data_IF_979187786248
#
_entry.id   IF_979187786248
#
_cell.length_a   1.000
_cell.length_b   1.000
_cell.length_c   1.000
_cell.angle_alpha   90.00
_cell.angle_beta   90.00
_cell.angle_gamma   90.00
#
_symmetry.space_group_name_H-M   'P 1'
#
loop_
_entity.id
_entity.type
_entity.pdbx_description
1 polymer ?
#
# COMPACT_ATOMS: atom_id res chain seq x y z
N UNK A 1 -20.46 -37.21 6.87
CA UNK A 1 -22.00 -36.88 7.30
C UNK A 1 -22.30 -35.41 7.90
N UNK A 2 -22.31 -34.39 6.83
CA UNK A 2 -22.58 -33.26 7.97
C UNK A 2 -23.99 -32.65 7.29
N UNK A 3 -24.83 -32.38 7.94
CA UNK A 3 -26.39 -32.30 8.37
C UNK A 3 -26.31 -30.99 7.91
N UNK A 4 -26.87 -30.56 6.58
CA UNK A 4 -27.53 -29.27 5.70
C UNK A 4 -28.88 -29.12 6.98
N UNK A 5 -28.69 -28.05 7.58
CA UNK A 5 -30.33 -27.40 8.34
C UNK A 5 -30.84 -26.49 7.50
N UNK A 6 -31.79 -27.58 6.94
CA UNK A 6 -32.80 -26.61 6.37
C UNK A 6 -34.19 -26.07 7.13
N UNK A 7 -34.04 -24.90 6.93
CA UNK A 7 -35.11 -24.32 7.72
C UNK A 7 -36.44 -24.51 7.03
N UNK A 8 -37.31 -25.41 7.81
CA UNK A 8 -38.44 -25.33 7.39
C UNK A 8 -39.25 -25.85 8.84
N UNK A 9 -40.52 -24.79 8.84
CA UNK A 9 -41.04 -24.84 10.35
C UNK A 9 -41.97 -26.47 10.62
N UNK A 10 -41.45 -26.78 11.95
CA UNK A 10 -41.40 -28.29 12.48
C UNK A 10 -41.41 -29.21 11.83
N UNK A 11 -40.99 -30.55 13.03
CA UNK A 11 -40.14 -31.97 13.07
C UNK A 11 -41.33 -32.77 11.96
N UNK A 12 -40.52 -33.39 10.76
CA UNK A 12 -40.69 -34.49 10.15
C UNK A 12 -39.81 -35.51 10.34
N UNK A 13 -40.48 -36.79 10.28
CA UNK A 13 -39.27 -38.01 10.24
C UNK A 13 -38.96 -38.39 8.45
N UNK A 14 -37.95 -38.56 8.16
CA UNK A 14 -38.06 -39.02 7.01
C UNK A 14 -37.06 -40.65 6.83
N UNK A 15 -38.00 -41.43 6.11
CA UNK A 15 -36.95 -42.70 5.68
C UNK A 15 -36.51 -42.91 4.31
N UNK A 16 -35.03 -42.89 4.18
CA UNK A 16 -34.00 -43.31 3.76
C UNK A 16 -34.14 -42.90 2.32
N UNK A 17 -33.09 -42.15 1.77
CA UNK A 17 -32.95 -41.64 0.23
C UNK A 17 -31.63 -42.86 -0.23
N UNK A 18 -32.34 -42.93 -1.48
CA UNK A 18 -30.84 -43.93 -2.42
C UNK A 18 -30.48 -42.53 -3.31
N UNK A 19 -28.84 -42.99 -3.46
CA UNK A 19 -27.91 -41.85 -4.13
C UNK A 19 -27.15 -42.69 -5.11
N UNK A 20 -27.86 -42.07 -6.44
CA UNK A 20 -26.60 -43.11 -7.51
C UNK A 20 -25.99 -42.58 -8.69
N UNK A 21 -24.82 -42.49 -8.30
CA UNK A 21 -23.66 -42.20 -9.97
C UNK A 21 -23.29 -40.61 -9.39
N UNK A 22 -21.91 -40.58 -9.54
CA UNK A 22 -21.37 -39.42 -9.45
C UNK A 22 -21.09 -37.95 -11.15
N UNK A 23 -21.73 -38.30 -12.12
CA UNK A 23 -22.24 -37.26 -12.81
C UNK A 23 -23.17 -36.77 -13.70
N UNK A 24 -24.20 -36.33 -13.15
CA UNK A 24 -25.76 -36.01 -13.58
C UNK A 24 -25.56 -34.61 -12.30
N UNK A 25 -25.79 -33.35 -13.05
CA UNK A 25 -25.32 -32.41 -12.92
C UNK A 25 -27.29 -31.70 -12.30
N UNK A 26 -28.09 -32.47 -12.22
CA UNK A 26 -29.27 -32.27 -11.55
C UNK A 26 -29.46 -33.83 -10.73
N UNK A 27 -29.74 -34.07 -9.16
CA UNK A 27 -30.15 -34.80 -8.27
C UNK A 27 -31.48 -34.46 -7.90
N UNK A 28 -32.59 -35.56 -8.09
CA UNK A 28 -33.92 -35.57 -8.49
C UNK A 28 -34.08 -36.00 -6.70
N UNK A 29 -34.60 -35.59 -5.84
CA UNK A 29 -34.61 -36.17 -4.51
C UNK A 29 -36.42 -36.33 -4.64
N UNK A 30 -36.79 -37.41 -4.15
CA UNK A 30 -38.59 -37.85 -4.33
C UNK A 30 -38.83 -38.22 -2.86
N UNK A 31 -39.43 -37.20 -1.94
CA UNK A 31 -39.35 -37.20 -0.88
C UNK A 31 -41.22 -37.65 -0.52
N UNK A 32 -41.68 -38.70 -0.03
CA UNK A 32 -43.19 -39.06 -0.18
C UNK A 32 -43.34 -38.20 1.75
N UNK A 33 -44.55 -37.46 1.61
CA UNK A 33 -45.50 -37.27 2.93
C UNK A 33 -46.32 -38.47 3.06
N UNK A 34 -46.86 -39.19 4.14
CA UNK A 34 -48.18 -39.57 4.83
C UNK A 34 -49.58 -39.10 3.56
N UNK A 35 -49.53 -38.22 3.00
CA UNK A 35 -50.45 -37.91 2.11
C UNK A 35 -50.67 -37.96 0.68
N UNK A 36 -49.65 -38.55 0.32
CA UNK A 36 -49.51 -39.81 -0.86
C UNK A 36 -49.03 -38.11 -2.12
N UNK A 37 -48.66 -36.96 -1.51
CA UNK A 37 -48.18 -35.81 -2.84
C UNK A 37 -47.31 -36.02 -2.96
N UNK A 38 -46.33 -35.91 -4.32
CA UNK A 38 -45.11 -35.92 -4.35
C UNK A 38 -44.63 -34.73 -4.81
N UNK A 39 -43.46 -34.12 -3.95
CA UNK A 39 -42.93 -32.80 -4.05
C UNK A 39 -41.69 -33.16 -4.74
N UNK A 40 -41.75 -32.27 -5.91
CA UNK A 40 -39.82 -32.40 -6.54
C UNK A 40 -39.69 -31.10 -6.09
N UNK A 41 -38.36 -31.16 -5.55
CA UNK A 41 -37.60 -30.81 -5.49
C UNK A 41 -36.27 -30.04 -6.16
N UNK A 42 -36.13 -29.59 -7.24
CA UNK A 42 -34.80 -29.03 -8.11
C UNK A 42 -33.66 -28.41 -7.03
N UNK A 43 -32.76 -29.79 -6.58
CA UNK A 43 -31.36 -29.36 -6.09
C UNK A 43 -30.48 -28.52 -6.78
N UNK A 44 -30.64 -27.43 -7.21
CA UNK A 44 -29.56 -27.13 -7.62
C UNK A 44 -27.95 -27.25 -7.33
N UNK A 45 -27.20 -27.83 -8.40
CA UNK A 45 -26.03 -28.35 -7.85
C UNK A 45 -25.19 -26.65 -7.47
N UNK A 46 -25.09 -26.41 -5.91
CA UNK A 46 -24.26 -25.43 -5.73
C UNK A 46 -23.07 -26.03 -6.17
N UNK A 47 -22.51 -26.13 -7.38
CA UNK A 47 -21.27 -26.00 -8.16
C UNK A 47 -20.16 -25.50 -6.85
N UNK A 48 -19.84 -25.92 -6.31
CA UNK A 48 -18.41 -25.13 -5.61
C UNK A 48 -17.67 -25.34 -6.67
N UNK A 49 -17.58 -23.77 -7.93
CA UNK A 49 -16.84 -23.38 -8.22
C UNK A 49 -15.72 -23.39 -7.60
N UNK A 50 -14.88 -23.93 -8.11
CA UNK A 50 -13.09 -24.35 -7.10
C UNK A 50 -12.62 -22.79 -7.39
N UNK A 51 -12.40 -22.14 -6.18
CA UNK A 51 -11.98 -20.54 -6.20
C UNK A 51 -10.35 -21.54 -6.69
N UNK A 52 -9.89 -20.19 -7.35
CA UNK A 52 -8.71 -20.26 -7.90
C UNK A 52 -7.86 -19.90 -6.85
N UNK A 53 -6.40 -20.24 -6.74
CA UNK A 53 -5.02 -20.08 -6.03
C UNK A 53 -4.53 -18.52 -6.46
N UNK A 54 -4.76 -18.02 -5.65
CA UNK A 54 -3.80 -16.82 -5.45
C UNK A 54 -2.56 -16.39 -5.28
N UNK A 55 -1.61 -15.85 -5.93
CA UNK A 55 -0.48 -15.34 -5.83
C UNK A 55 -0.12 -13.74 -5.69
N UNK A 56 -0.02 -13.22 -4.29
CA UNK A 56 -0.18 -12.05 -4.57
C UNK A 56 1.29 -11.76 -4.82
N UNK A 57 1.77 -10.40 -5.33
CA UNK A 57 3.39 -10.03 -5.62
C UNK A 57 2.62 -8.51 -5.38
N UNK A 58 3.65 -7.88 -3.99
CA UNK A 58 3.54 -6.62 -3.98
C UNK A 58 4.38 -6.09 -4.29
N UNK A 59 4.55 -4.46 -5.02
CA UNK A 59 5.75 -3.25 -5.54
C UNK A 59 5.63 -2.30 -4.79
N UNK A 60 6.07 -1.43 -4.26
CA UNK A 60 6.40 0.01 -3.54
C UNK A 60 6.26 0.02 -2.08
N UNK A 61 5.74 0.69 -1.31
CA UNK A 61 5.45 1.36 0.00
C UNK A 61 4.82 0.96 0.44
N UNK A 62 5.03 0.83 2.16
CA UNK A 62 4.28 0.17 3.50
C UNK A 62 2.80 0.49 3.21
N UNK A 63 2.16 1.17 2.37
CA UNK A 63 0.63 1.21 2.23
C UNK A 63 0.26 0.50 0.53
N UNK A 64 1.04 -0.06 -0.41
CA UNK A 64 0.79 -0.83 -0.81
C UNK A 64 1.11 -2.24 -0.37
N UNK A 65 1.89 -2.29 0.55
CA UNK A 65 1.87 -3.58 1.34
C UNK A 65 0.38 -3.62 2.36
N UNK A 66 -0.39 -2.65 2.69
CA UNK A 66 -0.97 -2.36 3.62
C UNK A 66 -2.34 -2.91 2.71
N UNK A 67 -2.40 -2.03 1.16
CA UNK A 67 -3.47 -2.97 0.26
C UNK A 67 -4.03 -4.30 -0.04
N UNK A 68 -2.14 -4.71 -0.16
CA UNK A 68 -2.02 -6.63 -0.32
C UNK A 68 -2.72 -7.07 1.46
N UNK A 69 -2.53 -6.58 1.81
CA UNK A 69 -2.75 -7.15 3.41
C UNK A 69 -4.60 -7.31 3.36
N UNK A 70 -5.16 -6.03 2.50
CA UNK A 70 -6.69 -5.84 2.82
C UNK A 70 -6.95 -6.73 1.53
N UNK A 71 -6.22 -7.10 -0.03
CA UNK A 71 -6.76 -7.64 -0.74
C UNK A 71 -6.67 -9.33 -0.34
N UNK A 72 -5.47 -9.60 0.38
CA UNK A 72 -5.58 -10.98 0.96
C UNK A 72 -6.67 -11.34 1.86
N UNK A 73 -7.09 -10.70 2.99
CA UNK A 73 -7.89 -10.82 3.71
C UNK A 73 -9.62 -10.92 3.43
N UNK A 74 -10.03 -9.68 2.42
CA UNK A 74 -10.95 -9.91 1.47
C UNK A 74 -10.83 -11.83 0.82
N UNK A 75 -9.75 -12.16 -0.27
CA UNK A 75 -9.96 -13.26 -0.56
C UNK A 75 -10.40 -14.13 0.54
N UNK A 76 -9.59 -14.16 1.46
CA UNK A 76 -9.65 -15.88 1.92
C UNK A 76 -10.87 -15.19 2.61
N UNK A 77 -11.73 -14.45 3.26
CA UNK A 77 -13.11 -14.28 3.53
C UNK A 77 -14.24 -15.02 2.41
N UNK A 78 -13.38 -15.08 1.33
CA UNK A 78 -14.57 -15.11 -0.09
C UNK A 78 -14.12 -16.78 -0.43
N UNK A 79 -13.09 -17.39 0.20
CA UNK A 79 -12.88 -18.84 0.00
C UNK A 79 -11.94 -19.30 -0.95
N UNK A 80 -11.14 -18.07 -1.09
CA UNK A 80 -9.74 -18.21 -2.04
C UNK A 80 -8.68 -18.75 -1.39
N UNK A 81 -7.80 -19.37 -1.72
CA UNK A 81 -6.78 -19.88 -1.39
C UNK A 81 -5.63 -18.83 -1.61
N UNK A 82 -4.68 -18.36 -0.93
CA UNK A 82 -3.61 -17.78 -1.03
C UNK A 82 -1.77 -18.59 -1.02
N UNK A 83 -1.66 -18.79 -2.16
CA UNK A 83 -0.12 -19.49 -1.96
C UNK A 83 0.66 -18.50 -1.81
N UNK A 84 1.89 -19.36 -1.51
CA UNK A 84 2.93 -18.32 -1.44
C UNK A 84 4.14 -18.41 -2.64
N UNK A 85 3.74 -18.83 -3.43
CA UNK A 85 4.87 -18.82 -4.93
C UNK A 85 3.98 -18.82 -5.83
N UNK A 86 4.83 -18.06 -7.29
CA UNK A 86 4.19 -17.91 -8.24
C UNK A 86 3.70 -19.53 -9.20
N UNK A 87 4.29 -20.20 -8.98
CA UNK A 87 4.29 -21.75 -9.63
C UNK A 87 2.70 -22.28 -8.52
N UNK A 88 2.45 -22.28 -7.83
CA UNK A 88 1.04 -22.38 -7.69
C UNK A 88 0.27 -22.32 -7.51
N UNK A 89 0.10 -21.19 -8.35
CA UNK A 89 -1.10 -19.58 -8.93
C UNK A 89 -1.70 -20.47 -10.05
N UNK A 90 -3.05 -20.43 -9.74
CA UNK A 90 -3.87 -19.90 -10.50
C UNK A 90 -4.30 -18.64 -10.83
N UNK A 91 -4.44 -17.99 -10.67
CA UNK A 91 -4.24 -16.36 -10.92
C UNK A 91 -2.83 -15.65 -10.16
N UNK A 92 -2.22 -14.78 -10.64
CA UNK A 92 -1.28 -13.54 -10.10
C UNK A 92 -1.97 -12.68 -10.03
N UNK A 93 -1.59 -12.30 -8.67
CA UNK A 93 -2.88 -10.49 -8.42
C UNK A 93 -1.11 -9.66 -7.99
N UNK A 94 -0.41 -8.41 -9.49
CA UNK A 94 0.53 -7.63 -9.06
C UNK A 94 -0.17 -6.65 -8.40
N UNK A 95 0.13 -5.98 -7.20
CA UNK A 95 0.02 -4.95 -6.37
C UNK A 95 1.18 -3.73 -6.91
N UNK A 96 0.73 -2.51 -7.71
CA UNK A 96 1.41 -2.09 -8.54
C UNK A 96 1.99 -0.75 -8.09
N UNK A 97 3.50 0.12 -8.20
CA UNK A 97 3.64 1.00 -7.72
C UNK A 97 3.98 1.95 -9.07
N UNK A 98 4.04 3.16 -8.85
CA UNK A 98 3.74 4.31 -9.82
C UNK A 98 5.25 5.39 -9.58
N UNK A 99 5.59 5.12 -8.17
CA UNK A 99 6.11 6.60 -7.59
C UNK A 99 7.45 6.40 -8.21
N UNK A 100 8.32 4.93 -7.76
CA UNK A 100 9.51 4.98 -8.77
C UNK A 100 9.93 4.54 -10.25
N UNK A 101 10.86 5.16 -11.01
CA UNK A 101 10.75 4.44 -12.15
C UNK A 101 11.69 3.19 -12.45
N UNK A 102 12.66 3.05 -11.63
CA UNK A 102 13.00 1.75 -11.41
C UNK A 102 12.23 0.66 -10.95
N UNK A 103 11.09 0.57 -10.17
CA UNK A 103 10.05 -0.22 -9.24
C UNK A 103 8.87 -0.23 -10.86
N UNK A 104 8.83 0.72 -11.41
CA UNK A 104 7.93 0.83 -12.77
C UNK A 104 8.30 -0.39 -13.54
N UNK A 105 9.67 0.00 -13.89
CA UNK A 105 10.21 -0.75 -15.22
C UNK A 105 10.52 -2.43 -14.43
N UNK A 106 10.98 -2.89 -13.25
CA UNK A 106 10.82 -4.34 -12.89
C UNK A 106 9.28 -4.61 -13.02
N UNK A 107 7.98 -4.17 -12.96
CA UNK A 107 6.93 -4.62 -13.16
C UNK A 107 6.36 -4.75 -14.42
N UNK A 108 6.60 -3.55 -14.66
CA UNK A 108 6.80 -4.02 -16.75
C UNK A 108 7.58 -5.03 -17.01
N UNK A 109 8.67 -5.46 -16.97
CA UNK A 109 8.91 -6.57 -16.97
C UNK A 109 8.49 -7.69 -16.75
N UNK A 110 7.95 -7.86 -15.22
CA UNK A 110 7.55 -8.69 -15.20
C UNK A 110 6.31 -9.08 -15.77
N UNK A 111 5.10 -8.28 -15.98
CA UNK A 111 4.18 -8.07 -16.87
C UNK A 111 3.97 -8.66 -17.92
N UNK A 112 5.29 -8.37 -18.68
CA UNK A 112 5.35 -9.09 -20.04
C UNK A 112 5.84 -10.29 -20.16
N UNK A 113 6.85 -10.47 -18.72
CA UNK A 113 6.99 -11.93 -18.64
C UNK A 113 5.95 -13.09 -18.69
N UNK A 114 5.09 -12.59 -17.81
CA UNK A 114 3.96 -13.34 -16.98
C UNK A 114 2.79 -13.74 -18.21
N UNK A 115 2.79 -12.40 -19.27
CA UNK A 115 2.21 -12.52 -20.64
C UNK A 115 2.25 -13.35 -21.64
N UNK A 116 3.51 -13.34 -21.69
CA UNK A 116 4.20 -14.17 -22.23
C UNK A 116 4.09 -15.42 -22.34
N UNK A 117 4.11 -16.20 -21.09
CA UNK A 117 4.19 -17.27 -20.12
C UNK A 117 2.36 -17.52 -20.21
N UNK A 118 1.56 -16.83 -20.66
CA UNK A 118 0.00 -16.79 -20.98
C UNK A 118 0.01 -17.18 -19.47
N UNK A 119 0.02 -16.69 -18.41
CA UNK A 119 -0.41 -16.84 -16.71
C UNK A 119 -1.57 -15.95 -16.65
N UNK A 120 -2.43 -16.08 -15.88
CA UNK A 120 -3.66 -15.29 -15.59
C UNK A 120 -3.37 -14.62 -14.71
N UNK A 121 -3.74 -13.21 -14.77
CA UNK A 121 -2.87 -11.52 -14.34
C UNK A 121 -4.03 -10.88 -13.38
N UNK A 122 -4.26 -10.93 -12.43
CA UNK A 122 -4.76 -9.41 -11.67
C UNK A 122 -3.91 -8.02 -11.66
N UNK A 123 -3.95 -6.60 -12.67
CA UNK A 123 -2.95 -6.14 -11.85
C UNK A 123 -3.97 -4.47 -11.58
N UNK A 124 -3.10 -4.67 -9.78
CA UNK A 124 -3.64 -4.12 -8.81
C UNK A 124 -2.69 -2.15 -8.85
N UNK A 125 -3.55 -1.92 -7.95
CA UNK A 125 -2.56 -0.78 -6.93
C UNK A 125 -2.45 0.63 -7.97
N UNK A 126 -1.87 1.60 -7.59
CA UNK A 126 -1.05 2.85 -8.11
C UNK A 126 -1.17 2.88 -9.10
N UNK A 127 -0.24 2.20 -10.20
CA UNK A 127 0.17 2.03 -11.54
C UNK A 127 -1.57 2.26 -12.37
N UNK A 128 -2.60 1.02 -12.42
CA UNK A 128 -3.58 1.12 -13.26
C UNK A 128 -4.54 2.10 -13.08
N UNK A 129 -4.23 2.26 -11.96
CA UNK A 129 -5.26 3.73 -11.27
C UNK A 129 -4.85 4.78 -12.09
N UNK A 130 -3.36 5.05 -11.98
CA UNK A 130 -2.89 6.44 -12.38
C UNK A 130 -2.42 6.47 -13.59
N UNK A 131 -1.83 5.47 -14.53
CA UNK A 131 -1.92 5.37 -16.12
C UNK A 131 -2.16 4.02 -16.29
N UNK A 132 -3.63 3.35 -16.43
CA UNK A 132 -4.20 2.17 -17.47
C UNK A 132 -3.58 1.95 -18.39
N UNK A 133 -3.73 2.83 -19.44
CA UNK A 133 -2.86 2.89 -20.68
C UNK A 133 -1.29 2.26 -20.66
N UNK A 134 -0.98 2.60 -19.66
CA UNK A 134 0.11 1.60 -19.69
C UNK A 134 0.16 0.07 -19.88
N UNK A 135 -0.78 0.39 -18.56
CA UNK A 135 -0.94 -1.24 -18.35
C UNK A 135 -1.59 -2.10 -19.33
N UNK A 136 -2.49 -1.54 -19.82
CA UNK A 136 -3.01 -2.25 -21.11
C UNK A 136 -1.54 -2.44 -22.24
N UNK A 137 -1.06 -1.86 -22.66
CA UNK A 137 0.02 -1.78 -23.48
C UNK A 137 0.61 -2.95 -23.01
N UNK A 138 1.11 -3.62 -22.06
CA UNK A 138 1.70 -4.61 -21.42
C UNK A 138 1.03 -5.80 -21.22
N UNK A 139 -0.12 -5.72 -20.65
CA UNK A 139 -0.79 -6.71 -20.30
C UNK A 139 -2.49 -6.42 -20.41
N UNK A 140 -3.03 -6.61 -22.01
CA UNK A 140 -4.36 -6.03 -22.26
C UNK A 140 -5.84 -6.85 -21.98
N UNK A 141 -5.85 -7.90 -21.57
CA UNK A 141 -6.73 -8.58 -21.18
C UNK A 141 -6.40 -8.73 -19.44
N UNK A 142 -5.61 -8.05 -19.20
CA UNK A 142 -5.59 -8.59 -17.41
C UNK A 142 -6.99 -7.49 -16.77
N UNK A 143 -7.50 -7.84 -16.02
CA UNK A 143 -8.38 -7.08 -15.58
C UNK A 143 -7.46 -5.99 -14.23
N UNK A 144 -7.83 -4.89 -14.31
CA UNK A 144 -7.40 -3.78 -13.23
C UNK A 144 -7.95 -3.17 -12.46
N UNK A 145 -7.26 -3.52 -11.21
CA UNK A 145 -7.89 -3.11 -9.50
C UNK A 145 -7.15 -2.13 -9.22
N UNK A 146 -8.32 -0.77 -9.13
CA UNK A 146 -7.50 0.76 -9.07
C UNK A 146 -7.16 0.64 -7.02
N UNK A 147 -6.85 1.62 -7.04
CA UNK A 147 -6.54 2.08 -5.33
C UNK A 147 -7.50 2.13 -4.67
N UNK A 148 -9.33 2.10 -4.85
CA UNK A 148 -10.41 2.73 -4.26
C UNK A 148 -11.12 1.65 -4.65
N UNK A 149 -10.97 0.45 -5.42
CA UNK A 149 -12.24 -0.68 -5.47
C UNK A 149 -11.01 -1.96 -4.87
N UNK A 150 -10.43 -1.62 -3.93
CA UNK A 150 -9.86 -3.19 -3.39
C UNK A 150 -11.26 -4.22 -2.96
N UNK A 151 -12.40 -3.61 -2.49
CA UNK A 151 -13.14 -4.80 -2.29
C UNK A 151 -13.69 -5.76 -3.45
N UNK A 152 -13.52 -5.46 -4.57
CA UNK A 152 -13.64 -6.01 -6.09
C UNK A 152 -12.70 -6.86 -6.19
N UNK A 153 -11.75 -7.18 -5.25
CA UNK A 153 -10.29 -8.03 -5.75
C UNK A 153 -10.89 -9.71 -6.12
N UNK A 154 -12.18 -10.39 -5.18
CA UNK A 154 -12.70 -11.29 -5.75
C UNK A 154 -13.04 -11.35 -6.95
N UNK A 155 -13.41 -10.40 -7.54
CA UNK A 155 -14.55 -10.21 -9.27
C UNK A 155 -13.20 -9.98 -9.73
N UNK A 156 -12.43 -9.36 -9.76
CA UNK A 156 -11.17 -9.13 -10.61
C UNK A 156 -10.24 -10.36 -10.87
N UNK A 157 -10.21 -11.43 -9.95
CA UNK A 157 -9.31 -12.45 -9.98
C UNK A 157 -10.19 -13.36 -10.46
N UNK A 158 -11.68 -13.60 -10.09
CA UNK A 158 -12.90 -14.99 -10.96
C UNK A 158 -12.81 -14.27 -12.30
N UNK A 159 -12.84 -12.92 -12.99
CA UNK A 159 -12.67 -12.18 -14.35
C UNK A 159 -11.47 -13.22 -15.14
N UNK A 160 -9.90 -12.86 -14.25
CA UNK A 160 -8.42 -13.42 -14.84
C UNK A 160 -8.78 -14.77 -14.49
N UNK A 161 -9.15 -15.40 -13.79
CA UNK A 161 -9.55 -16.96 -13.84
C UNK A 161 -10.63 -17.63 -15.55
N UNK A 162 -11.35 -16.64 -15.30
CA UNK A 162 -12.18 -16.82 -16.54
C UNK A 162 -12.12 -16.32 -17.76
N UNK A 163 -10.72 -15.80 -17.91
CA UNK A 163 -10.36 -15.09 -19.18
C UNK A 163 -11.28 -13.63 -19.50
N UNK A 164 -12.09 -13.40 -18.84
CA UNK A 164 -12.51 -11.92 -18.84
C UNK A 164 -11.61 -10.84 -18.29
N UNK A 165 -11.80 -9.77 -19.07
CA UNK A 165 -11.16 -7.97 -18.85
C UNK A 165 -12.58 -7.55 -18.30
N UNK A 166 -12.03 -7.03 -17.05
CA UNK A 166 -13.05 -6.10 -16.60
C UNK A 166 -11.76 -5.14 -15.75
N UNK A 167 -12.70 -4.02 -15.47
CA UNK A 167 -11.63 -2.80 -14.59
C UNK A 167 -13.07 -2.01 -13.70
N UNK A 168 -11.80 -2.08 -12.63
CA UNK A 168 -12.58 -1.60 -11.76
C UNK A 168 -11.39 -0.11 -11.31
N UNK A 169 -11.63 1.17 -11.57
CA UNK A 169 -10.70 2.23 -11.42
C UNK A 169 -11.79 2.94 -10.63
N UNK A 170 -10.99 4.08 -10.28
CA UNK A 170 -11.28 4.92 -9.39
C UNK A 170 -12.64 5.05 -7.94
N UNK A 171 -13.60 5.42 -7.86
CA UNK A 171 -14.15 5.59 -6.84
C UNK A 171 -13.67 6.03 -5.41
N UNK A 172 -15.11 6.23 -4.59
CA UNK A 172 -14.62 6.24 -3.23
C UNK A 172 -14.39 4.58 -2.31
N UNK A 173 -13.18 4.40 -1.95
CA UNK A 173 -13.70 2.85 -0.91
C UNK A 173 -13.13 3.46 0.13
N UNK A 174 -13.50 3.15 1.57
CA UNK A 174 -12.86 3.06 2.75
C UNK A 174 -12.05 2.09 3.10
N UNK A 175 -10.89 2.04 3.40
CA UNK A 175 -9.86 1.35 3.23
C UNK A 175 -9.48 0.43 4.91
N UNK A 176 -9.55 1.36 5.89
CA UNK A 176 -9.14 1.06 7.29
C UNK A 176 -9.98 -0.03 7.40
N UNK A 177 -11.41 -0.20 7.51
CA UNK A 177 -12.10 -1.24 7.85
C UNK A 177 -12.48 -2.82 6.92
N UNK A 178 -11.73 -2.47 5.90
CA UNK A 178 -11.26 -4.00 5.11
C UNK A 178 -11.15 -4.89 5.71
N UNK A 179 -11.17 -6.17 5.65
CA UNK A 179 -10.18 -7.11 6.41
C UNK A 179 -8.94 -7.04 6.04
N UNK A 180 -7.95 -7.48 6.89
CA UNK A 180 -6.68 -7.39 6.76
C UNK A 180 -6.24 -8.67 6.99
N UNK A 181 -5.38 -9.86 6.74
CA UNK A 181 -4.60 -10.61 6.53
C UNK A 181 -3.24 -10.15 7.48
N UNK A 182 -3.05 -10.27 8.29
CA UNK A 182 -1.60 -9.75 9.25
C UNK A 182 -1.11 -11.00 9.27
N UNK A 183 -0.17 -11.36 8.54
CA UNK A 183 1.17 -12.12 7.97
C UNK A 183 2.67 -11.79 9.40
N UNK A 184 1.67 -12.35 10.53
CA UNK A 184 2.66 -12.29 11.88
C UNK A 184 2.87 -10.83 13.00
N UNK A 185 3.93 -10.46 13.17
CA UNK A 185 3.84 -9.53 14.76
C UNK A 185 3.66 -8.44 13.88
N UNK A 186 3.82 -7.68 12.68
CA UNK A 186 3.58 -6.39 12.22
C UNK A 186 2.00 -6.80 11.25
N UNK A 187 0.94 -5.39 11.84
CA UNK A 187 -0.12 -4.45 11.33
C UNK A 187 0.59 -3.31 10.59
N UNK A 188 -0.22 -3.07 8.81
CA UNK A 188 0.10 -1.92 8.67
C UNK A 188 -1.39 -1.29 8.21
N UNK A 189 -1.28 0.00 9.33
CA UNK A 189 -2.48 0.55 9.23
C UNK A 189 -2.54 1.97 8.84
N UNK A 190 -3.41 2.07 7.59
CA UNK A 190 -3.79 3.26 6.88
C UNK A 190 -4.45 4.43 7.60
N UNK A 191 -3.99 5.75 7.78
CA UNK A 191 -4.68 6.30 8.88
C UNK A 191 -5.30 7.69 8.07
N UNK A 192 -4.35 8.12 6.72
CA UNK A 192 -5.41 8.71 5.65
C UNK A 192 -4.90 8.16 4.57
N UNK A 193 -5.76 8.80 3.24
CA UNK A 193 -5.75 8.52 2.06
C UNK A 193 -5.60 9.71 1.35
N UNK A 194 -4.67 9.51 0.17
CA UNK A 194 -4.61 10.66 -0.83
C UNK A 194 -3.56 11.97 -0.52
N UNK A 195 -3.32 12.91 -1.21
CA UNK A 195 -2.33 13.95 -0.27
C UNK A 195 -2.81 15.28 -1.02
N UNK A 196 -2.48 16.20 0.15
CA UNK A 196 -2.56 17.64 0.24
C UNK A 196 -1.56 18.15 -0.85
N UNK A 197 -0.12 17.27 -1.48
CA UNK A 197 0.96 18.02 -2.10
C UNK A 197 -0.32 18.50 -3.44
N UNK A 198 1.19 19.43 -4.06
CA UNK A 198 0.73 19.94 -5.64
C UNK A 198 2.15 19.50 -5.68
N UNK A 199 3.40 18.39 -5.59
CA UNK A 199 4.88 17.98 -5.90
C UNK A 199 4.16 18.35 -7.47
N UNK A 200 5.39 18.76 -8.49
CA UNK A 200 5.39 19.21 -9.44
C UNK A 200 5.54 17.45 -10.84
N UNK A 201 5.94 16.63 -9.85
CA UNK A 201 6.63 15.40 -10.27
C UNK A 201 5.99 14.12 -9.71
N UNK A 202 5.30 14.17 -8.83
CA UNK A 202 4.28 13.11 -8.30
C UNK A 202 2.54 12.75 -8.62
N UNK A 203 2.28 11.55 -8.95
CA UNK A 203 1.50 11.21 -9.44
C UNK A 203 0.55 10.48 -8.54
N UNK A 204 1.01 10.99 -7.22
CA UNK A 204 -0.10 10.25 -6.12
C UNK A 204 -1.29 11.06 -5.72
N UNK A 205 -1.70 12.02 -6.26
CA UNK A 205 -3.13 12.51 -6.25
C UNK A 205 -3.80 11.89 -7.67
N UNK A 206 -3.62 11.87 -8.53
CA UNK A 206 -3.67 10.79 -9.91
C UNK A 206 -4.23 9.63 -9.39
N UNK A 207 -3.24 8.85 -8.29
CA UNK A 207 -3.51 7.16 -8.00
C UNK A 207 -4.30 7.22 -6.65
N UNK A 208 -4.37 8.31 -5.94
CA UNK A 208 -5.19 8.01 -4.70
C UNK A 208 -5.99 9.48 -4.59
N UNK A 209 -6.15 10.21 -5.30
CA UNK A 209 -7.09 11.32 -4.69
C UNK A 209 -6.55 12.76 -3.85
N UNK A 210 -6.84 13.30 -3.18
CA UNK A 210 -6.96 14.37 -2.11
C UNK A 210 -7.02 13.49 -0.94
N UNK A 211 -6.62 14.64 0.18
CA UNK A 211 -6.27 13.59 1.40
C UNK A 211 -7.98 13.82 1.86
N UNK A 212 -8.09 12.72 2.51
CA UNK A 212 -9.24 11.83 3.32
C UNK A 212 -8.45 11.03 4.39
N UNK A 213 -8.21 11.91 5.75
CA UNK A 213 -7.98 11.05 7.07
C UNK A 213 -9.19 10.65 7.58
N UNK A 214 -9.28 9.10 8.44
CA UNK A 214 -9.73 8.29 8.95
C UNK A 214 -10.02 8.93 10.67
N UNK A 215 -11.26 9.31 10.94
CA UNK A 215 -11.70 9.28 12.17
C UNK A 215 -10.40 8.77 13.02
N UNK A 216 -9.99 9.28 14.02
CA UNK A 216 -9.12 8.95 15.54
C UNK A 216 -9.87 7.59 16.19
N UNK A 217 -10.84 7.80 16.16
CA UNK A 217 -11.37 6.08 17.11
C UNK A 217 -11.35 5.64 16.50
N UNK A 218 -11.65 5.39 14.87
CA UNK A 218 -11.29 4.34 13.76
C UNK A 218 -9.97 3.42 13.62
N UNK A 219 -9.04 4.94 13.54
CA UNK A 219 -7.56 4.42 13.76
C UNK A 219 -7.66 3.69 15.14
N UNK A 220 -8.11 3.82 16.20
CA UNK A 220 -7.35 3.59 17.87
C UNK A 220 -8.28 2.40 17.55
N UNK A 221 -9.12 1.72 17.53
CA UNK A 221 -9.87 0.76 17.05
C UNK A 221 -9.32 -0.35 16.76
N UNK A 222 -9.03 0.01 15.21
CA UNK A 222 -8.22 -0.98 14.28
C UNK A 222 -6.91 -1.19 14.59
N UNK A 223 -6.46 -0.29 15.57
CA UNK A 223 -4.80 -0.74 16.60
C UNK A 223 -5.19 -1.65 17.38
N UNK A 224 -6.26 -1.48 18.16
CA UNK A 224 -6.25 -2.23 19.46
C UNK A 224 -6.78 -3.88 19.04
N UNK A 225 -7.93 -3.74 18.50
CA UNK A 225 -7.76 -4.85 17.23
C UNK A 225 -6.26 -5.73 16.81
N UNK A 226 -5.86 -5.24 15.97
CA UNK A 226 -4.22 -5.80 16.00
C UNK A 226 -3.53 -6.66 16.98
N UNK A 227 -3.75 -5.26 17.93
CA UNK A 227 -2.66 -5.58 19.17
C UNK A 227 -3.28 -7.23 20.12
N UNK A 228 -4.57 -7.02 20.25
CA UNK A 228 -5.49 -8.25 20.69
C UNK A 228 -5.21 -9.17 19.45
N UNK A 229 -5.20 -9.40 18.39
CA UNK A 229 -4.49 -10.59 17.15
C UNK A 229 -3.02 -10.87 17.52
N UNK A 230 -2.43 -10.11 18.14
CA UNK A 230 -0.87 -10.49 18.42
C UNK A 230 -0.17 -9.39 18.21
N UNK A 231 -0.39 -8.37 17.38
CA UNK A 231 0.27 -8.09 16.82
C UNK A 231 1.26 -6.99 17.56
N UNK A 232 2.98 -6.69 17.40
CA UNK A 232 3.81 -6.65 18.40
C UNK A 232 4.44 -5.31 17.25
N UNK A 233 4.53 -5.08 16.21
CA UNK A 233 4.66 -3.69 15.78
C UNK A 233 3.20 -3.03 14.71
N UNK A 234 3.18 -1.82 14.80
CA UNK A 234 2.27 -1.22 13.81
C UNK A 234 2.63 -0.26 13.61
N UNK A 235 2.88 -0.25 12.21
CA UNK A 235 3.05 0.63 10.99
C UNK A 235 2.04 1.68 10.50
N UNK A 236 1.83 2.85 11.18
CA UNK A 236 0.90 3.67 10.86
C UNK A 236 1.46 4.11 9.44
N UNK A 237 0.52 4.35 8.33
CA UNK A 237 0.76 4.72 6.83
C UNK A 237 0.32 5.61 6.51
N UNK A 238 0.41 6.34 5.90
CA UNK A 238 0.15 7.16 4.70
C UNK A 238 0.97 7.85 3.55
N UNK A 239 0.15 8.78 2.90
CA UNK A 239 0.90 9.56 1.56
C UNK A 239 1.73 10.31 2.55
N UNK A 240 1.05 10.95 3.48
CA UNK A 240 1.92 12.30 3.97
C UNK A 240 1.44 11.77 5.27
N UNK A 241 2.01 11.14 6.50
CA UNK A 241 1.40 10.86 7.84
C UNK A 241 1.40 12.83 8.37
N UNK A 242 2.28 13.50 8.18
CA UNK A 242 2.07 14.16 8.71
C UNK A 242 1.13 15.59 8.12
N UNK A 243 0.22 14.99 7.10
CA UNK A 243 -0.98 15.85 6.56
C UNK A 243 -2.41 15.54 7.52
N UNK A 244 -1.56 14.01 7.96
CA UNK A 244 -3.33 13.51 8.80
C UNK A 244 -3.99 14.86 9.87
N UNK A 245 -5.25 14.50 9.58
CA UNK A 245 -6.29 15.29 10.09
C UNK A 245 -6.47 16.71 9.89
N UNK A 246 -5.56 17.08 8.77
CA UNK A 246 -5.82 19.08 8.48
C UNK A 246 -7.44 18.85 7.61
N UNK A 247 -8.20 18.13 7.22
CA UNK A 247 -9.60 17.78 6.54
C UNK A 247 -10.49 17.54 7.33
N UNK A 248 -10.32 17.06 8.84
CA UNK A 248 -11.26 16.29 9.73
C UNK A 248 -10.76 17.36 10.97
N UNK A 249 -10.52 18.43 11.10
CA UNK A 249 -10.04 19.29 12.19
C UNK A 249 -9.13 18.62 13.62
N UNK A 250 -8.53 17.97 13.48
CA UNK A 250 -7.49 17.04 14.24
C UNK A 250 -6.10 17.45 13.60
N UNK A 251 -4.98 16.25 14.21
CA UNK A 251 -3.63 16.06 13.60
C UNK A 251 -3.38 15.14 14.22
N UNK A 252 -1.94 14.97 13.79
CA UNK A 252 -0.84 13.24 13.93
C UNK A 252 -1.07 13.24 14.97
N UNK A 253 -1.01 14.46 16.34
CA UNK A 253 -0.12 14.04 17.46
C UNK A 253 -1.36 13.75 18.53
N UNK A 254 -2.75 14.48 18.19
CA UNK A 254 -3.56 13.96 19.17
C UNK A 254 -3.89 12.39 18.36
N UNK A 255 -3.88 11.96 17.38
CA UNK A 255 -3.70 10.79 16.89
C UNK A 255 -2.85 9.91 17.49
N UNK A 256 -1.48 9.68 17.63
CA UNK A 256 -0.63 9.69 18.18
C UNK A 256 -0.77 8.94 19.75
N UNK A 257 -1.30 10.39 20.35
CA UNK A 257 -1.41 10.06 21.58
C UNK A 257 -2.57 9.32 22.06
N UNK A 258 -3.55 9.34 21.10
CA UNK A 258 -4.76 8.21 21.69
C UNK A 258 -4.27 6.67 21.36
N UNK A 259 -3.59 6.40 20.15
CA UNK A 259 -2.43 5.29 20.27
C UNK A 259 -1.86 4.80 21.11
N UNK A 260 -1.05 5.50 21.90
CA UNK A 260 -0.26 5.14 22.81
C UNK A 260 -0.85 5.17 23.96
N UNK A 261 -2.00 5.43 24.71
CA UNK A 261 -2.76 5.15 25.61
C UNK A 261 -3.23 3.78 25.15
N UNK A 262 -3.39 2.98 24.14
CA UNK A 262 -3.86 1.57 24.17
C UNK A 262 -2.96 0.41 24.78
N UNK A 263 -3.80 -0.30 26.02
CA UNK A 263 -2.82 -0.93 26.43
C UNK A 263 -2.60 -1.95 25.55
N UNK A 264 -1.28 -2.83 25.94
CA UNK A 264 -0.92 -4.36 25.33
C UNK A 264 1.01 -3.49 25.37
N UNK A 265 1.65 -4.87 25.00
CA UNK A 265 3.07 -4.52 24.60
C UNK A 265 3.29 -4.53 23.26
N UNK A 266 3.16 -3.50 22.52
CA UNK A 266 3.30 -3.28 20.85
C UNK A 266 4.18 -1.91 21.05
N UNK A 267 4.87 -1.74 19.86
CA UNK A 267 5.66 -0.72 19.07
C UNK A 267 5.08 0.42 18.17
N UNK A 268 5.28 1.22 17.85
CA UNK A 268 3.93 2.15 16.69
C UNK A 268 5.56 2.59 15.97
N UNK A 269 5.74 2.80 14.80
CA UNK A 269 6.21 3.25 13.71
C UNK A 269 5.45 4.14 12.80
N UNK A 270 5.83 5.72 12.76
CA UNK A 270 5.54 6.23 12.10
C UNK A 270 5.81 6.80 10.75
N UNK A 271 5.03 6.54 9.83
CA UNK A 271 5.49 6.79 8.37
C UNK A 271 6.03 8.11 7.94
N UNK A 272 6.36 8.43 6.58
CA UNK A 272 6.82 9.38 6.52
C UNK A 272 5.87 10.61 6.86
N UNK A 273 6.48 11.61 7.00
CA UNK A 273 5.83 12.94 7.14
C UNK A 273 6.98 13.76 6.31
N UNK A 274 5.97 14.69 6.01
CA UNK A 274 6.65 16.11 4.70
C UNK A 274 7.35 16.84 5.70
N UNK A 275 8.51 17.92 5.50
CA UNK A 275 8.75 18.64 6.29
C UNK A 275 7.87 19.86 6.89
N UNK A 276 6.82 20.28 5.58
CA UNK A 276 5.77 21.51 5.94
C UNK A 276 4.80 21.06 7.36
N UNK A 277 4.42 19.62 7.24
CA UNK A 277 3.72 19.66 8.28
C UNK A 277 4.33 19.08 9.27
N UNK A 278 5.18 18.14 9.54
CA UNK A 278 5.92 17.57 10.69
C UNK A 278 6.71 19.10 11.23
N UNK A 279 6.67 20.15 11.09
CA UNK A 279 7.23 21.96 11.65
C UNK A 279 6.22 22.09 12.16
N UNK A 280 5.08 22.21 11.58
CA UNK A 280 3.60 22.60 12.29
C UNK A 280 3.74 22.31 13.96
N UNK A 281 3.78 21.45 14.06
CA UNK A 281 3.53 20.28 15.02
C UNK A 281 4.65 19.66 15.73
N UNK A 282 5.90 20.46 15.19
CA UNK A 282 7.33 20.02 16.03
C UNK A 282 7.10 19.88 17.76
N UNK A 283 6.82 20.37 18.02
CA UNK A 283 6.68 20.27 19.64
C UNK A 283 5.75 19.16 19.90
N UNK A 284 4.77 19.11 19.91
CA UNK A 284 4.00 18.02 19.99
C UNK A 284 4.56 16.44 19.43
N UNK A 285 4.76 16.57 18.02
CA UNK A 285 5.45 15.36 17.52
C UNK A 285 6.85 14.88 18.81
N UNK A 286 7.45 16.01 19.19
CA UNK A 286 8.67 15.38 20.18
C UNK A 286 8.04 14.99 21.53
N UNK A 287 7.20 15.30 22.30
CA UNK A 287 6.44 15.33 23.20
C UNK A 287 6.13 14.00 22.94
N UNK A 288 4.88 13.33 21.83
CA UNK A 288 4.59 12.24 21.55
C UNK A 288 5.53 10.92 21.54
N UNK A 289 6.58 11.35 20.80
CA UNK A 289 7.73 10.42 20.77
C UNK A 289 8.43 10.09 21.75
N UNK A 290 8.18 10.87 22.94
CA UNK A 290 8.91 10.26 24.40
C UNK A 290 8.19 8.97 24.85
N UNK A 291 7.29 8.12 23.99
CA UNK A 291 6.74 7.78 24.68
C UNK A 291 7.17 6.28 24.35
N UNK A 292 7.78 5.03 25.28
CA UNK A 292 8.53 4.01 24.74
C UNK A 292 7.97 3.31 23.90
N UNK A 293 6.31 3.54 23.53
CA UNK A 293 5.61 2.62 21.96
C UNK A 293 5.79 3.62 21.31
N UNK A 294 6.56 4.03 21.45
CA UNK A 294 7.16 5.45 19.88
C UNK A 294 8.18 4.84 19.30
N UNK A 295 8.72 4.03 18.40
CA UNK A 295 10.23 3.78 17.66
C UNK A 295 10.62 5.32 17.78
N UNK A 296 11.87 5.25 18.07
CA UNK A 296 12.91 6.20 17.80
C UNK A 296 13.03 6.50 16.60
N UNK A 297 12.15 6.49 15.34
CA UNK A 297 12.54 6.26 14.03
C UNK A 297 11.39 7.57 13.40
N UNK A 298 12.51 8.39 12.56
CA UNK A 298 11.92 9.39 11.59
C UNK A 298 11.95 9.29 10.67
N UNK A 299 10.85 9.61 9.23
CA UNK A 299 11.19 9.35 8.04
C UNK A 299 10.56 10.54 7.54
N UNK A 300 11.33 11.40 7.27
CA UNK A 300 10.90 12.81 6.80
C UNK A 300 12.01 13.44 5.38
N UNK A 301 11.34 13.10 4.13
CA UNK A 301 11.74 13.54 3.17
C UNK A 301 12.30 14.77 2.40
N UNK A 302 13.22 15.17 2.49
CA UNK A 302 13.86 16.23 2.06
C UNK A 302 13.68 16.79 1.13
N UNK A 303 13.87 15.33 -0.54
CA UNK A 303 13.94 15.69 -1.59
C UNK A 303 15.11 16.23 -2.26
N UNK A 304 15.51 17.41 -2.09
CA UNK A 304 16.97 18.09 -2.57
C UNK A 304 17.28 18.65 -1.72
N UNK A 305 18.56 18.99 -1.46
CA UNK A 305 19.41 20.05 -0.61
C UNK A 305 19.53 21.60 -1.76
N UNK A 306 18.53 21.93 -2.74
CA UNK A 306 18.16 23.18 -2.91
C UNK A 306 17.52 24.08 -2.88
N UNK A 307 17.26 24.97 -2.22
CA UNK A 307 16.01 25.42 -1.82
C UNK A 307 15.46 25.90 -3.18
N UNK A 308 16.00 26.31 -4.34
CA UNK A 308 15.42 26.53 -5.91
C UNK A 308 14.67 25.71 -6.30
N UNK A 309 15.55 23.86 -6.01
CA UNK A 309 14.83 22.90 -6.66
C UNK A 309 13.87 22.25 -6.06
N UNK A 310 13.95 22.78 -4.53
CA UNK A 310 12.91 22.33 -3.58
C UNK A 310 11.15 23.58 -4.13
N UNK A 311 11.64 24.96 -4.34
CA UNK A 311 10.27 25.51 -4.71
C UNK A 311 10.36 25.13 -6.56
N UNK A 312 10.85 24.74 -7.35
CA UNK A 312 10.25 24.22 -8.88
C UNK A 312 9.81 22.83 -8.43
N UNK A 313 9.97 21.71 -7.22
CA UNK A 313 9.33 20.77 -7.05
C UNK A 313 7.96 21.35 -5.83
N UNK A 314 7.84 22.46 -5.68
CA UNK A 314 6.72 23.18 -5.15
C UNK A 314 6.65 22.20 -3.78
N UNK A 315 7.72 22.18 -2.93
CA UNK A 315 7.98 21.74 -1.79
C UNK A 315 7.81 23.39 -0.60
N UNK A 316 6.69 23.67 -0.24
CA UNK A 316 7.04 24.59 0.65
C UNK A 316 7.55 24.96 2.01
N UNK A 317 8.53 24.34 1.90
CA UNK A 317 9.59 24.31 2.92
C UNK A 317 11.10 24.43 2.35
N UNK A 318 12.41 25.37 3.35
CA UNK A 318 13.73 25.01 2.91
C UNK A 318 14.07 23.89 3.64
N UNK A 319 15.78 24.15 3.29
CA UNK A 319 16.82 23.11 3.74
C UNK A 319 16.77 23.39 5.26
N UNK A 320 16.70 24.74 5.38
CA UNK A 320 17.03 24.35 7.11
C UNK A 320 16.02 24.63 7.50
N UNK A 321 14.31 24.73 7.16
CA UNK A 321 13.78 23.85 8.01
C UNK A 321 13.33 22.58 8.37
N UNK A 322 14.05 21.82 6.98
CA UNK A 322 13.62 20.23 7.59
C UNK A 322 15.34 20.33 8.61
N UNK A 323 16.74 21.18 8.59
CA UNK A 323 17.16 20.92 9.27
C UNK A 323 16.75 21.25 10.71
N UNK A 324 16.61 22.34 11.32
CA UNK A 324 15.28 22.36 12.39
C UNK A 324 14.83 21.14 12.77
N UNK A 325 14.07 20.61 12.19
CA UNK A 325 13.36 19.75 12.24
C UNK A 325 14.39 18.08 12.78
N UNK A 326 15.19 18.02 12.09
CA UNK A 326 16.54 17.37 12.31
C UNK A 326 17.41 17.62 13.49
N UNK A 327 17.59 18.25 13.57
CA UNK A 327 18.17 19.09 14.92
C UNK A 327 17.38 18.81 16.17
N UNK A 328 16.08 19.58 16.00
CA UNK A 328 15.20 19.09 17.53
C UNK A 328 15.24 17.83 18.01
N UNK A 329 14.66 16.98 16.86
CA UNK A 329 14.79 15.24 17.14
C UNK A 329 16.26 14.88 18.04
N UNK A 330 17.40 14.96 17.20
CA UNK A 330 18.60 14.09 17.54
C UNK A 330 19.19 14.97 19.17
N UNK A 331 18.57 15.97 19.56
CA UNK A 331 18.93 16.35 20.48
C UNK A 331 17.54 16.24 21.99
N UNK A 332 16.22 15.86 21.45
CA UNK A 332 15.91 14.95 22.41
C UNK A 332 16.24 13.80 22.57
N UNK A 333 15.99 13.10 20.96
CA UNK A 333 16.08 11.84 20.95
C UNK A 333 17.81 11.14 20.74
N UNK A 334 18.82 11.36 21.35
CA UNK A 334 20.06 10.89 20.91
C UNK A 334 20.97 9.71 19.66
N UNK A 335 19.47 8.68 20.00
CA UNK A 335 19.87 7.44 19.27
C UNK A 335 18.58 6.97 17.92
N UNK A 336 17.86 8.68 17.71
CA UNK A 336 16.91 8.22 16.79
C UNK A 336 17.56 8.31 15.22
N UNK A 337 16.63 6.90 14.55
CA UNK A 337 17.17 6.65 13.00
C UNK A 337 16.49 7.56 12.87
N UNK A 338 16.95 8.17 11.28
CA UNK A 338 16.64 9.52 10.39
C UNK A 338 16.25 9.07 9.23
N UNK A 339 15.19 8.79 8.47
CA UNK A 339 15.30 8.12 7.01
C UNK A 339 15.19 9.28 6.54
N UNK A 340 15.88 9.46 5.28
CA UNK A 340 15.19 10.95 4.32
C UNK A 340 15.02 10.09 2.61
N UNK A 341 14.82 11.20 2.05
CA UNK A 341 14.25 10.43 0.16
C UNK A 341 15.14 11.78 -0.34
N UNK A 342 15.74 11.62 -1.32
CA UNK A 342 16.28 12.47 -2.47
C UNK A 342 16.15 12.29 -3.85
N UNK A 343 15.71 13.41 -4.53
CA UNK A 343 15.35 12.66 -5.92
C UNK A 343 16.65 13.48 -6.84
N UNK A 344 17.31 12.75 -7.12
CA UNK A 344 18.72 13.68 -8.40
C UNK A 344 18.37 13.84 -9.66
N UNK A 345 18.64 14.66 -9.78
CA UNK A 345 18.23 14.84 -11.80
C UNK A 345 17.04 15.48 -11.96
N UNK A 346 16.48 16.17 -11.10
CA UNK A 346 15.70 16.96 -11.22
C UNK A 346 15.52 18.24 -12.59
N UNK A 347 14.73 18.19 -13.50
CA UNK A 347 14.85 19.00 -14.68
C UNK A 347 15.60 20.21 -14.53
N UNK A 348 15.07 21.27 -13.53
CA UNK A 348 15.90 22.20 -13.42
C UNK A 348 17.56 22.43 -12.51
N UNK A 349 18.09 20.69 -11.91
CA UNK A 349 18.78 21.04 -11.36
C UNK A 349 20.43 21.40 -11.80
N UNK A 350 21.00 22.28 -11.57
CA UNK A 350 22.21 22.71 -11.61
C UNK A 350 23.52 21.84 -11.08
N UNK A 351 24.68 22.03 -11.25
CA UNK A 351 25.61 21.65 -10.88
C UNK A 351 25.74 22.23 -9.56
N UNK A 352 25.24 23.12 -9.28
CA UNK A 352 25.36 24.01 -7.75
C UNK A 352 24.36 23.48 -6.95
N UNK A 353 23.49 23.44 -7.38
CA UNK A 353 22.20 22.58 -6.59
C UNK A 353 22.54 21.32 -6.24
N UNK A 354 23.21 20.55 -7.37
CA UNK A 354 23.38 19.05 -7.12
C UNK A 354 24.46 19.11 -5.89
N UNK A 355 25.93 20.48 -5.95
CA UNK A 355 26.61 20.17 -4.42
C UNK A 355 25.93 20.55 -3.02
N UNK A 356 24.82 21.28 -3.71
CA UNK A 356 24.31 21.49 -2.41
C UNK A 356 23.39 20.18 -1.65
N UNK A 357 23.03 19.56 -2.81
CA UNK A 357 22.07 18.11 -2.01
C UNK A 357 23.29 17.28 -1.14
N UNK A 358 25.08 17.35 -1.84
CA UNK A 358 25.57 16.31 -1.38
C UNK A 358 26.11 17.33 -0.08
N UNK A 359 26.47 18.37 0.14
CA UNK A 359 26.34 18.99 1.40
C UNK A 359 25.64 18.89 2.28
N UNK A 360 24.12 18.85 1.95
CA UNK A 360 23.00 18.41 2.92
C UNK A 360 23.71 17.00 3.27
N UNK A 361 23.65 16.15 2.75
CA UNK A 361 24.15 14.54 3.03
C UNK A 361 25.24 14.53 4.25
N UNK A 362 26.33 15.48 3.71
CA UNK A 362 27.37 15.48 5.04
C UNK A 362 27.53 16.24 6.04
N UNK A 363 26.66 17.58 6.16
CA UNK A 363 26.30 18.17 7.32
C UNK A 363 24.82 17.17 8.00
N UNK A 364 24.05 16.43 7.36
CA UNK A 364 22.95 15.93 8.10
C UNK A 364 22.89 14.51 8.69
N UNK A 365 23.80 13.71 7.98
CA UNK A 365 24.55 12.21 7.93
C UNK A 365 23.40 11.75 7.99
N UNK A 366 22.73 11.29 7.44
CA UNK A 366 21.42 10.93 7.61
C UNK A 366 21.42 9.01 7.53
N UNK A 367 20.66 8.29 8.42
CA UNK A 367 20.95 6.73 8.92
C UNK A 367 20.36 6.13 7.91
N UNK A 368 19.67 6.29 6.71
CA UNK A 368 18.61 5.92 6.27
C UNK A 368 18.69 6.90 4.73
N UNK A 369 19.48 6.83 3.72
CA UNK A 369 18.68 7.65 2.69
C UNK A 369 18.43 6.84 1.47
N UNK A 370 17.07 7.17 0.61
CA UNK A 370 15.94 6.96 -0.29
C UNK A 370 16.97 7.23 -1.34
N UNK A 371 17.74 7.06 -2.01
CA UNK A 371 18.35 7.71 -3.68
C UNK A 371 17.17 7.29 -4.77
N UNK A 372 16.96 8.28 -5.30
CA UNK A 372 15.89 8.16 -6.61
C UNK A 372 16.57 8.71 -7.50
N UNK A 373 16.85 8.90 -8.71
CA UNK A 373 16.69 9.44 -10.20
C UNK A 373 15.48 9.99 -10.29
N UNK A 374 15.53 11.14 -11.09
CA UNK A 374 14.51 11.70 -11.76
C UNK A 374 13.66 10.78 -12.67
N UNK A 375 12.47 10.60 -12.45
CA UNK A 375 11.89 9.86 -14.23
C UNK A 375 10.92 10.64 -14.22
N UNK A 376 10.71 11.22 -15.33
CA UNK A 376 9.67 12.43 -15.56
C UNK A 376 8.17 11.30 -16.03
N UNK A 377 6.96 11.85 -15.35
CA UNK A 377 5.71 10.57 -15.22
C UNK A 377 5.12 11.52 -16.15
N UNK A 378 3.80 10.73 -17.16
CA UNK A 378 3.07 11.18 -17.79
C UNK A 378 1.63 12.01 -16.83
N UNK A 379 1.19 13.26 -17.11
CA UNK A 379 0.45 14.36 -16.79
C UNK A 379 1.10 15.12 -15.91
N UNK A 380 2.64 15.05 -14.94
CA UNK A 380 3.37 15.62 -14.19
C UNK A 380 3.81 16.96 -14.85
N UNK A 381 3.43 17.85 -14.16
CA UNK A 381 4.33 19.51 -14.90
C UNK A 381 6.01 19.18 -14.62
N UNK A 382 6.54 18.36 -14.00
CA UNK A 382 7.91 18.21 -14.34
C UNK A 382 8.32 17.84 -15.78
N UNK A 383 7.31 16.34 -16.31
CA UNK A 383 7.43 15.86 -17.27
C UNK A 383 7.30 16.92 -17.94
N UNK A 384 6.66 18.20 -18.42
CA UNK A 384 7.07 19.12 -19.50
C UNK A 384 8.10 19.82 -19.72
N UNK A 385 9.09 19.64 -18.59
CA UNK A 385 10.10 20.58 -18.51
C UNK A 385 11.18 20.14 -19.36
N UNK A 386 12.12 20.65 -20.21
CA UNK A 386 13.02 20.10 -20.74
C UNK A 386 14.09 19.46 -19.68
N UNK A 387 14.26 17.88 -19.40
CA UNK A 387 14.89 17.02 -19.42
C UNK A 387 16.49 17.22 -19.26
N UNK A 388 16.98 16.43 -17.87
CA UNK A 388 18.39 16.67 -18.16
C UNK A 388 18.72 15.01 -18.81
N UNK A 389 20.43 15.54 -19.30
CA UNK A 389 20.96 14.16 -20.12
C UNK A 389 20.89 13.14 -19.29
N UNK A 390 20.72 11.71 -19.54
CA UNK A 390 20.51 11.04 -19.09
C UNK A 390 21.91 10.39 -18.48
N UNK A 391 22.98 10.75 -18.94
CA UNK A 391 24.26 10.39 -18.57
C UNK A 391 24.81 10.80 -17.24
N UNK A 392 23.96 12.59 -17.42
CA UNK A 392 24.12 13.56 -16.35
C UNK A 392 23.44 12.87 -14.54
N UNK A 393 22.19 12.73 -15.23
CA UNK A 393 21.65 12.16 -13.98
C UNK A 393 21.89 10.77 -13.26
N UNK A 394 22.60 9.62 -14.35
CA UNK A 394 23.61 8.59 -13.98
C UNK A 394 25.02 9.21 -12.87
N UNK A 395 25.74 10.30 -13.38
CA UNK A 395 26.79 10.52 -13.02
C UNK A 395 26.07 10.82 -11.41
N UNK A 396 25.15 11.86 -11.59
CA UNK A 396 24.59 12.41 -9.93
C UNK A 396 24.58 11.40 -9.24
N UNK A 397 23.76 10.39 -9.89
CA UNK A 397 23.37 9.58 -8.74
C UNK A 397 24.10 8.40 -7.97
N UNK A 398 25.11 8.31 -8.94
CA UNK A 398 26.32 7.71 -8.67
C UNK A 398 27.34 8.65 -7.38
N UNK A 399 27.82 9.80 -7.70
CA UNK A 399 27.74 10.40 -6.52
C UNK A 399 27.29 10.61 -5.65
N UNK A 400 26.21 10.74 -5.78
CA UNK A 400 25.20 10.34 -3.94
C UNK A 400 25.05 9.29 -3.77
N UNK A 401 25.25 8.29 -4.20
CA UNK A 401 25.24 6.70 -3.65
C UNK A 401 26.67 6.72 -2.84
N UNK A 402 27.44 7.08 -3.47
CA UNK A 402 28.56 6.94 -2.65
C UNK A 402 29.19 7.83 -1.83
N UNK A 403 28.57 9.45 -1.64
CA UNK A 403 28.66 9.60 -0.90
C UNK A 403 27.74 9.15 0.60
N UNK A 404 26.57 8.77 0.26
CA UNK A 404 25.93 8.21 0.96
C UNK A 404 26.34 6.75 1.63
N UNK A 405 26.73 6.02 0.81
CA UNK A 405 28.05 4.84 1.64
C UNK A 405 29.21 5.52 2.43
N UNK A 406 29.94 6.69 1.97
CA UNK A 406 31.19 6.93 2.67
C UNK A 406 30.46 6.88 4.37
N UNK A 407 29.47 8.15 4.45
CA UNK A 407 28.34 8.52 5.58
C UNK A 407 27.97 7.08 6.46
N UNK A 408 27.73 6.06 5.56
CA UNK A 408 27.25 4.83 6.45
C UNK A 408 28.16 4.01 7.14
N UNK A 409 29.44 4.15 6.32
CA UNK A 409 30.79 3.58 6.85
C UNK A 409 30.75 4.05 7.76
N UNK A 410 31.36 5.32 8.04
CA UNK A 410 31.87 5.99 9.16
C UNK A 410 30.75 6.69 10.39
N UNK A 411 29.12 6.33 9.88
CA UNK A 411 28.71 5.82 10.96
C UNK A 411 28.30 4.77 11.80
N UNK A 412 29.03 3.79 11.06
CA UNK A 412 29.26 2.05 11.46
C UNK A 412 30.41 1.61 12.42
N UNK A 413 31.58 2.92 12.53
CA UNK A 413 32.44 3.01 12.93
C UNK A 413 32.64 3.80 14.01
N UNK A 414 31.47 4.38 14.11
CA UNK A 414 31.03 5.97 15.37
C UNK A 414 30.07 5.18 16.54
#
# INVERSE_FOLDING_TARGET
MQFLQIFLPQPMHFSSAFVSSPHLSHVNVTIQDTSNRIIFFTAINLNCMQKPRVFIETYGCTFNQSDSDAIAGILALEGFTLVKCEEDADVILLNTCTVKGATEQKILYKLKRLVEARKRIVVAGCLPEANPDLVKRYAPAAPLLGTNALSHAPEAVQAAFEGRHVEFLGGKGERLSLPRFHAGAIARIPIADGCLGACTYCQTKLARGNLHSYPIECVVHEVQRCVELGCKEILLTAQDTGAYGLDIKTNLVELLQAVIEIPGDFKVRVGMMNPEHALRMLPGLLSVYESEKIRKFLHIPVQSGSDKVLRDMRRNYTVEDFLKIVKAFRRRFPSIRIATDIIVGYPTETEEDFKKTLNLLEKARFNVVNLSKFTPRPFTHAARLRQLPNQEVKRRSREAAEACRKISLERARS
#
